data_IF_572752649727
#
_entry.id   IF_572752649727
#
_cell.length_a   1.000
_cell.length_b   1.000
_cell.length_c   1.000
_cell.angle_alpha   90.00
_cell.angle_beta   90.00
_cell.angle_gamma   90.00
#
_symmetry.space_group_name_H-M   'P 1'
#
loop_
_entity.id
_entity.type
_entity.pdbx_description
1 polymer ?
#
# COMPACT_ATOMS: atom_id res chain seq x y z
N UNK A 1 -44.41 11.16 14.74
CA UNK A 1 -44.67 9.26 14.48
C UNK A 1 -43.39 9.02 14.73
N UNK A 2 -43.30 7.73 15.64
CA UNK A 2 -42.24 6.77 15.88
C UNK A 2 -42.60 5.80 15.06
N UNK A 3 -41.48 5.47 13.92
CA UNK A 3 -41.60 4.07 13.32
C UNK A 3 -42.01 2.92 13.97
N UNK A 4 -42.78 1.90 13.55
CA UNK A 4 -43.15 0.75 14.31
C UNK A 4 -41.71 -0.68 14.09
N UNK A 5 -41.70 -0.89 15.42
CA UNK A 5 -40.47 -1.51 14.97
C UNK A 5 -40.54 -3.09 14.35
N UNK A 6 -41.94 -3.38 14.01
CA UNK A 6 -41.68 -4.17 13.39
C UNK A 6 -42.27 -4.72 12.07
N UNK A 7 -43.24 -3.69 11.93
CA UNK A 7 -43.29 -3.17 10.36
C UNK A 7 -42.75 -2.50 9.52
N UNK A 8 -41.77 -1.17 10.02
CA UNK A 8 -41.39 -0.45 9.32
C UNK A 8 -39.66 -0.23 10.05
N UNK A 9 -39.29 -1.38 10.84
CA UNK A 9 -38.24 -1.81 11.24
C UNK A 9 -37.25 -2.53 10.87
N UNK A 10 -35.79 -2.43 11.24
CA UNK A 10 -34.77 -3.38 10.96
C UNK A 10 -34.95 -4.74 11.79
N UNK A 11 -35.55 -5.07 12.69
CA UNK A 11 -35.65 -6.33 13.32
C UNK A 11 -35.64 -7.70 12.46
N UNK A 12 -36.44 -7.94 11.29
CA UNK A 12 -36.20 -8.86 10.59
C UNK A 12 -34.45 -9.18 9.51
N UNK A 13 -33.89 -7.95 9.72
CA UNK A 13 -32.65 -8.16 8.97
C UNK A 13 -31.78 -8.64 10.42
N UNK A 14 -31.61 -8.03 11.19
CA UNK A 14 -31.13 -8.71 12.66
C UNK A 14 -31.19 -10.02 12.80
N UNK A 15 -32.55 -10.57 12.88
CA UNK A 15 -32.52 -11.34 12.87
C UNK A 15 -32.20 -12.73 12.28
N UNK A 16 -32.15 -12.31 10.62
CA UNK A 16 -31.66 -13.04 9.69
C UNK A 16 -29.72 -13.28 9.80
N UNK A 17 -29.24 -11.79 9.99
CA UNK A 17 -27.78 -11.52 10.11
C UNK A 17 -27.32 -12.43 11.13
N UNK A 18 -28.00 -12.98 12.17
CA UNK A 18 -27.45 -13.97 13.18
C UNK A 18 -27.22 -15.63 12.24
N UNK A 19 -28.09 -15.94 11.70
CA UNK A 19 -28.42 -17.26 10.95
C UNK A 19 -28.04 -17.37 9.60
N UNK A 20 -28.18 -15.91 8.94
CA UNK A 20 -27.44 -16.48 7.69
C UNK A 20 -25.83 -17.51 7.08
N UNK A 21 -26.46 -18.18 6.61
CA UNK A 21 -25.58 -19.16 6.46
C UNK A 21 -24.59 -18.59 4.75
N UNK A 22 -24.79 -17.88 4.24
CA UNK A 22 -24.13 -17.14 3.41
C UNK A 22 -23.13 -16.08 4.28
N UNK A 23 -23.44 -15.90 5.30
CA UNK A 23 -22.27 -15.02 5.38
C UNK A 23 -20.87 -15.76 5.90
N UNK A 24 -21.00 -16.93 5.61
CA UNK A 24 -19.70 -17.40 5.67
C UNK A 24 -19.20 -17.93 4.45
N UNK A 25 -19.28 -17.98 3.54
CA UNK A 25 -18.66 -17.48 2.16
C UNK A 25 -18.74 -15.73 2.08
N UNK A 26 -17.63 -15.25 2.74
CA UNK A 26 -16.72 -14.26 2.81
C UNK A 26 -16.79 -14.28 0.97
N UNK A 27 -17.21 -14.09 -0.01
CA UNK A 27 -17.24 -13.32 -1.31
C UNK A 27 -15.86 -12.29 -0.67
N UNK A 28 -14.79 -11.96 -1.10
CA UNK A 28 -13.86 -10.98 -1.05
C UNK A 28 -14.38 -10.37 -2.57
N UNK A 29 -15.93 -9.99 -2.76
CA UNK A 29 -15.65 -8.79 -3.65
C UNK A 29 -14.64 -7.85 -3.29
N UNK A 30 -13.46 -8.43 -4.03
CA UNK A 30 -12.66 -6.84 -4.60
C UNK A 30 -12.95 -5.90 -4.96
N UNK A 31 -13.78 -5.75 -5.65
CA UNK A 31 -14.35 -4.18 -5.86
C UNK A 31 -15.30 -3.87 -5.46
N UNK A 32 -15.14 -4.06 -4.29
CA UNK A 32 -16.34 -3.03 -2.96
C UNK A 32 -15.20 -2.71 -2.01
N UNK A 33 -15.26 -1.57 -2.52
CA UNK A 33 -14.39 -0.65 -1.34
C UNK A 33 -14.81 -0.40 0.14
N UNK A 34 -14.19 -1.00 0.70
CA UNK A 34 -14.48 -0.63 2.11
C UNK A 34 -14.34 0.75 2.38
N UNK A 35 -15.69 1.44 3.14
CA UNK A 35 -15.90 2.94 3.33
C UNK A 35 -15.21 3.59 4.64
N UNK A 36 -14.25 4.07 4.59
CA UNK A 36 -13.65 5.16 5.50
C UNK A 36 -14.08 6.64 5.87
N UNK A 37 -14.36 6.57 6.76
CA UNK A 37 -15.30 7.95 7.00
C UNK A 37 -14.04 9.13 7.50
N UNK A 38 -13.69 9.50 6.40
CA UNK A 38 -12.68 10.72 6.92
C UNK A 38 -13.29 12.24 7.12
N UNK A 39 -12.53 12.58 8.11
CA UNK A 39 -13.14 13.95 9.11
C UNK A 39 -13.02 15.15 7.85
N UNK A 40 -13.59 15.77 7.22
CA UNK A 40 -13.24 16.96 6.56
C UNK A 40 -12.87 18.45 7.30
N UNK A 41 -11.64 18.69 6.34
CA UNK A 41 -10.67 19.53 7.29
C UNK A 41 -11.40 20.73 7.39
N UNK A 42 -12.30 21.30 8.14
CA UNK A 42 -13.09 22.22 8.62
C UNK A 42 -14.27 22.11 9.50
N UNK A 43 -14.00 21.94 10.56
CA UNK A 43 -15.07 22.29 11.87
C UNK A 43 -16.62 22.10 11.80
N UNK A 44 -17.02 20.98 10.78
CA UNK A 44 -18.37 20.54 10.32
C UNK A 44 -18.05 19.11 10.90
N UNK A 45 -19.35 18.86 11.53
CA UNK A 45 -19.61 17.19 11.98
C UNK A 45 -20.19 16.36 10.56
N UNK A 46 -19.40 16.26 9.54
CA UNK A 46 -20.15 15.68 8.43
C UNK A 46 -18.71 14.93 8.03
N UNK A 47 -18.74 13.64 8.42
CA UNK A 47 -17.44 12.35 7.87
C UNK A 47 -17.85 12.37 6.16
N UNK A 48 -16.86 12.07 5.55
CA UNK A 48 -17.25 12.39 4.17
C UNK A 48 -16.76 10.61 4.03
N UNK A 49 -17.87 10.11 3.33
CA UNK A 49 -17.46 8.80 3.11
C UNK A 49 -16.69 8.39 1.81
N UNK A 50 -15.32 7.90 2.30
CA UNK A 50 -14.29 7.97 1.17
C UNK A 50 -14.00 6.79 1.09
N UNK A 51 -13.09 5.73 0.12
CA UNK A 51 -12.39 4.64 0.55
C UNK A 51 -11.46 4.88 1.67
N UNK A 52 -11.45 3.37 2.79
CA UNK A 52 -9.47 3.29 3.43
C UNK A 52 -9.19 3.07 2.50
N UNK A 53 -7.95 4.16 2.32
CA UNK A 53 -6.87 4.57 1.26
C UNK A 53 -6.01 3.27 1.59
N UNK A 54 -5.99 2.06 0.75
CA UNK A 54 -5.19 1.26 0.90
C UNK A 54 -4.65 1.19 -0.84
N UNK A 55 -3.99 2.31 -1.20
CA UNK A 55 -3.89 2.50 -2.73
C UNK A 55 -2.57 1.71 -2.77
N UNK A 56 -2.69 0.34 -3.09
CA UNK A 56 -1.47 -0.63 -3.44
C UNK A 56 0.10 0.09 -3.68
N UNK A 57 -0.25 0.93 -4.80
CA UNK A 57 0.88 1.79 -5.83
C UNK A 57 1.44 2.58 -4.68
N UNK A 58 0.08 3.57 -4.41
CA UNK A 58 0.57 4.99 -2.82
C UNK A 58 1.66 4.04 -1.94
N UNK A 59 1.24 3.08 -1.42
CA UNK A 59 1.83 2.16 -0.51
C UNK A 59 3.21 2.05 -0.90
N UNK A 60 3.53 0.88 -1.69
CA UNK A 60 4.70 0.35 -2.25
C UNK A 60 5.78 1.69 -2.77
N UNK A 61 5.26 2.39 -2.92
CA UNK A 61 5.86 4.07 -3.18
C UNK A 61 6.46 4.53 -1.78
N UNK A 62 5.96 4.92 -1.16
CA UNK A 62 6.10 5.31 0.09
C UNK A 62 7.24 4.12 0.89
N UNK A 63 6.69 2.89 0.35
CA UNK A 63 7.58 2.15 1.43
C UNK A 63 9.42 2.11 0.79
N UNK A 64 9.18 2.22 -0.56
CA UNK A 64 10.63 2.26 -1.19
C UNK A 64 11.23 3.33 -0.67
N UNK A 65 10.88 4.66 -0.92
CA UNK A 65 11.41 6.01 -0.18
C UNK A 65 11.54 5.65 1.05
N UNK A 66 10.51 5.07 2.02
CA UNK A 66 11.19 5.00 3.28
C UNK A 66 12.59 4.23 3.35
N UNK A 67 12.68 2.88 2.82
CA UNK A 67 14.10 2.26 2.65
C UNK A 67 15.23 2.96 2.04
N UNK A 68 14.79 3.71 1.29
CA UNK A 68 16.16 4.85 0.84
C UNK A 68 16.55 5.55 1.54
N UNK A 69 15.38 6.08 1.88
CA UNK A 69 15.83 7.64 3.31
C UNK A 69 16.49 7.41 4.13
N UNK A 70 15.90 6.29 5.07
CA UNK A 70 16.21 5.59 6.19
C UNK A 70 17.19 4.38 5.99
N UNK A 71 17.70 4.16 4.97
CA UNK A 71 19.31 2.95 4.62
C UNK A 71 18.54 1.98 5.31
N UNK A 72 17.61 1.05 4.96
CA UNK A 72 16.76 0.21 5.81
C UNK A 72 17.52 -1.05 4.45
N UNK A 73 17.78 -1.80 5.26
CA UNK A 73 18.37 -3.33 4.87
C UNK A 73 16.87 -3.85 3.92
N UNK A 74 17.08 -4.83 2.59
CA UNK A 74 15.72 -4.53 2.07
C UNK A 74 15.38 -5.95 3.09
N UNK A 75 15.49 -7.15 3.68
CA UNK A 75 15.18 -7.78 4.66
C UNK A 75 14.01 -6.99 5.49
N UNK A 76 14.28 -6.01 5.90
CA UNK A 76 12.98 -5.39 6.41
C UNK A 76 12.09 -5.72 5.97
N UNK A 77 11.49 -5.84 4.96
CA UNK A 77 9.46 -6.39 4.64
C UNK A 77 9.41 -7.40 4.86
N UNK A 78 10.53 -7.91 4.71
CA UNK A 78 10.51 -9.40 4.89
C UNK A 78 10.06 -9.84 6.82
N UNK A 79 10.66 -8.79 7.50
CA UNK A 79 10.72 -9.33 9.15
C UNK A 79 9.05 -9.11 9.61
N UNK A 80 8.75 -10.47 10.11
CA UNK A 80 7.15 -10.30 11.01
C UNK A 80 7.22 -9.43 11.59
N UNK A 81 7.47 -8.80 12.15
CA UNK A 81 6.68 -7.66 13.00
C UNK A 81 6.20 -6.02 12.16
N UNK A 82 7.06 -6.42 10.62
CA UNK A 82 6.72 -5.64 10.01
C UNK A 82 5.46 -5.76 9.06
N UNK A 83 5.53 -7.20 8.53
CA UNK A 83 4.35 -7.99 8.13
C UNK A 83 3.45 -7.89 8.99
N UNK A 84 3.44 -8.15 10.48
CA UNK A 84 2.15 -7.65 11.40
C UNK A 84 1.65 -6.22 11.28
N UNK A 85 2.66 -5.40 11.45
CA UNK A 85 2.34 -4.15 11.51
C UNK A 85 1.51 -3.54 10.13
N UNK A 86 1.92 -3.96 9.13
CA UNK A 86 0.97 -3.75 7.65
C UNK A 86 -0.05 -4.18 7.82
N UNK A 87 -0.46 -5.83 8.22
CA UNK A 87 -1.78 -6.63 8.35
C UNK A 87 -2.51 -5.61 9.42
N UNK A 88 -2.14 -4.68 9.90
CA UNK A 88 -3.08 -4.04 11.00
C UNK A 88 -3.65 -2.62 10.07
N UNK A 89 -2.72 -2.19 9.53
CA UNK A 89 -2.76 -0.66 9.05
C UNK A 89 -3.51 -0.58 7.48
N UNK A 90 -3.07 -1.84 7.04
CA UNK A 90 -3.66 -2.12 5.22
C UNK A 90 -3.35 -3.46 5.11
N UNK A 91 -4.85 -4.48 5.73
CA UNK A 91 -5.01 -5.77 5.32
C UNK A 91 -5.35 -6.05 4.06
N UNK A 92 -5.51 -5.10 3.31
CA UNK A 92 -5.77 -5.72 1.82
C UNK A 92 -4.31 -5.97 1.05
N UNK A 93 -3.33 -5.06 1.38
CA UNK A 93 -2.25 -4.77 0.94
C UNK A 93 -1.02 -5.85 0.87
N UNK A 94 -1.06 -6.43 0.11
CA UNK A 94 0.06 -7.55 0.24
C UNK A 94 1.74 -6.58 -0.07
N UNK A 95 2.33 -6.74 1.25
CA UNK A 95 3.72 -6.40 1.32
C UNK A 95 4.56 -7.57 0.40
N UNK A 96 5.55 -6.43 -0.37
CA UNK A 96 6.25 -6.83 -1.51
C UNK A 96 7.59 -7.66 -0.79
N UNK A 97 8.01 -8.83 -1.72
CA UNK A 97 8.97 -9.84 -0.98
C UNK A 97 10.35 -8.63 -1.38
N UNK A 98 11.50 -9.20 -0.46
CA UNK A 98 12.53 -8.61 -0.75
C UNK A 98 13.32 -8.42 -1.99
N UNK A 99 12.75 -9.80 -2.87
CA UNK A 99 13.60 -9.15 -4.32
C UNK A 99 12.37 -8.29 -4.89
N UNK A 100 11.44 -8.24 -4.84
CA UNK A 100 10.63 -7.06 -5.35
C UNK A 100 10.86 -5.89 -5.45
N UNK A 101 11.03 -5.60 -3.82
CA UNK A 101 11.43 -4.18 -3.47
C UNK A 101 13.15 -3.73 -4.08
N UNK A 102 14.39 -4.84 -3.91
CA UNK A 102 15.08 -4.74 -4.39
C UNK A 102 14.96 -4.84 -6.05
N UNK A 103 14.57 -4.75 -7.02
CA UNK A 103 14.08 -4.17 -8.31
C UNK A 103 13.59 -3.28 -8.64
N UNK A 104 12.71 -2.86 -7.28
CA UNK A 104 12.02 -1.14 -7.58
C UNK A 104 12.98 0.04 -7.29
N UNK A 105 13.58 -0.42 -6.28
CA UNK A 105 14.91 0.79 -6.29
C UNK A 105 15.74 0.17 -7.37
N UNK A 106 15.78 -0.53 -7.40
CA UNK A 106 16.98 -0.43 -8.59
C UNK A 106 16.50 -0.06 -9.82
N UNK A 107 14.83 -0.10 -10.11
CA UNK A 107 14.83 0.72 -11.03
C UNK A 107 14.94 1.96 -11.26
N UNK A 108 14.44 2.79 -10.07
CA UNK A 108 14.67 4.36 -9.49
C UNK A 108 15.97 4.29 -9.81
N UNK A 109 17.15 3.62 -9.37
CA UNK A 109 18.49 3.92 -9.53
C UNK A 109 18.69 4.25 -11.03
N UNK A 110 18.38 3.26 -11.65
CA UNK A 110 18.82 3.15 -13.61
C UNK A 110 17.70 4.30 -13.85
N UNK A 111 16.39 4.88 -13.35
CA UNK A 111 15.78 6.15 -13.92
C UNK A 111 16.87 7.33 -13.74
N UNK A 112 17.51 7.59 -12.44
CA UNK A 112 18.33 8.65 -12.18
C UNK A 112 19.03 8.79 -12.35
N UNK A 113 20.00 7.67 -12.84
CA UNK A 113 21.68 6.87 -13.47
C UNK A 113 21.46 7.82 -14.74
N UNK A 114 20.11 7.47 -15.53
CA UNK A 114 20.07 7.95 -16.60
C UNK A 114 19.07 9.40 -16.67
N UNK A 115 19.13 10.32 -16.38
CA UNK A 115 18.59 11.59 -16.11
C UNK A 115 20.27 12.28 -15.63
N UNK A 116 21.04 11.52 -14.79
CA UNK A 116 22.24 11.76 -14.98
C UNK A 116 22.95 12.09 -16.13
N UNK A 117 23.24 10.80 -16.52
CA UNK A 117 24.07 10.69 -17.59
C UNK A 117 23.26 11.85 -19.00
N UNK A 118 22.15 11.86 -19.21
CA UNK A 118 21.52 12.91 -20.45
C UNK A 118 22.59 14.13 -19.57
N UNK A 119 22.49 14.81 -18.54
CA UNK A 119 23.07 15.91 -18.23
C UNK A 119 24.52 16.04 -18.60
N UNK A 120 25.44 15.00 -17.52
CA UNK A 120 26.68 15.02 -18.25
C UNK A 120 26.93 14.47 -19.14
N UNK A 121 26.57 14.00 -20.63
CA UNK A 121 26.53 13.68 -22.10
C UNK A 121 26.34 15.37 -22.93
N UNK A 122 25.31 15.90 -21.98
CA UNK A 122 24.96 17.43 -22.80
C UNK A 122 26.14 18.43 -22.50
N UNK A 123 27.40 17.67 -21.33
CA UNK A 123 28.12 18.56 -21.36
C UNK A 123 29.55 17.64 -21.39
N UNK A 124 30.10 16.75 -21.65
CA UNK A 124 31.45 16.47 -22.10
C UNK A 124 31.02 14.44 -22.66
N UNK A 125 31.85 14.05 -23.43
CA UNK A 125 31.89 12.48 -23.91
C UNK A 125 32.66 11.61 -22.80
N UNK A 126 31.55 10.80 -22.22
CA UNK A 126 31.71 10.00 -20.96
C UNK A 126 31.76 8.78 -21.70
N UNK A 127 33.32 8.33 -21.50
CA UNK A 127 33.95 6.66 -21.81
C UNK A 127 34.43 6.78 -20.32
N UNK A 128 33.48 5.33 -20.14
CA UNK A 128 33.88 4.57 -18.79
C UNK A 128 33.13 4.92 -17.24
N UNK A 129 32.09 4.35 -17.67
CA UNK A 129 31.27 3.77 -16.13
C UNK A 129 31.34 2.44 -16.37
N UNK A 130 31.82 1.82 -15.72
CA UNK A 130 31.74 0.11 -15.71
C UNK A 130 31.18 -0.42 -14.63
N UNK A 131 30.00 -1.62 -14.27
CA UNK A 131 29.92 -2.59 -14.09
C UNK A 131 30.61 -3.22 -12.67
N UNK A 132 30.03 -2.24 -11.61
CA UNK A 132 30.77 -3.01 -10.01
C UNK A 132 29.58 -2.84 -8.75
N UNK A 133 28.60 -2.58 -9.29
CA UNK A 133 27.62 -2.82 -8.41
C UNK A 133 26.52 -3.47 -8.37
N UNK A 134 26.78 -4.76 -9.47
CA UNK A 134 25.71 -6.15 -9.17
C UNK A 134 26.75 -6.71 -8.21
N UNK A 135 27.65 -6.42 -7.93
CA UNK A 135 28.51 -7.58 -6.55
C UNK A 135 28.38 -6.90 -5.25
N UNK A 136 27.87 -5.66 -5.20
CA UNK A 136 27.33 -4.89 -3.75
C UNK A 136 25.64 -5.36 -3.67
N UNK A 137 25.28 -5.73 -4.72
CA UNK A 137 23.52 -6.34 -4.36
C UNK A 137 23.69 -7.92 -4.04
N UNK A 138 25.03 -8.45 -3.98
CA UNK A 138 24.83 -10.02 -4.12
C UNK A 138 25.72 -10.38 -2.69
N UNK A 139 26.03 -9.26 -1.79
CA UNK A 139 26.50 -9.35 -0.37
C UNK A 139 25.72 -9.10 0.32
N UNK A 140 24.48 -8.41 0.23
CA UNK A 140 23.59 -7.98 1.67
C UNK A 140 22.02 -9.19 1.46
#
# INVERSE_FOLDING_TARGET
VKADPQKNGTFGSKSHYTTCKVRISFNEDSTQTILGFKPRGDSSSHYIPGPIGCDPETIRNALIQLIISAELPFKFVSRPEFVHFMSIVCPKFTVPTRWTVQRDVYDIFLLEKSEIEGVFSANIPTSKFNHRYLDFLSEI
#
